data_IF_234580391011
#
_entry.id   IF_234580391011
#
_cell.length_a   1.000
_cell.length_b   1.000
_cell.length_c   1.000
_cell.angle_alpha   90.00
_cell.angle_beta   90.00
_cell.angle_gamma   90.00
#
_symmetry.space_group_name_H-M   'P 1'
#
loop_
_entity.id
_entity.type
_entity.pdbx_description
1 polymer ?
#
# COMPACT_ATOMS: atom_id res chain seq x y z
N UNK A 1 4.56 11.37 -17.87
CA UNK A 1 4.54 11.80 -16.28
C UNK A 1 4.28 10.68 -15.39
N UNK A 2 5.12 11.08 -14.44
CA UNK A 2 5.17 10.09 -13.40
C UNK A 2 4.06 10.45 -12.42
N UNK A 3 2.89 10.40 -11.73
CA UNK A 3 1.85 10.83 -10.94
C UNK A 3 2.39 10.23 -9.56
N UNK A 4 2.39 11.50 -8.81
CA UNK A 4 2.49 11.28 -7.25
C UNK A 4 1.73 10.17 -6.74
N UNK A 5 2.55 9.66 -5.74
CA UNK A 5 1.90 8.67 -4.42
C UNK A 5 -0.15 9.18 -3.89
N UNK A 6 -0.42 7.80 -3.84
CA UNK A 6 -2.10 8.11 -3.54
C UNK A 6 -2.29 7.90 -1.99
N UNK A 7 -1.24 8.01 -1.35
CA UNK A 7 -0.94 7.46 0.32
C UNK A 7 -1.80 8.19 1.00
N UNK A 8 -2.97 8.10 1.70
CA UNK A 8 -3.54 8.84 2.54
C UNK A 8 -2.80 9.93 4.02
N UNK A 9 -1.95 8.47 3.94
CA UNK A 9 -0.57 9.43 4.60
C UNK A 9 1.12 9.59 4.48
N UNK A 10 1.60 10.72 5.23
CA UNK A 10 3.01 10.26 4.09
C UNK A 10 3.87 9.21 5.16
N UNK A 11 4.79 8.54 5.01
CA UNK A 11 5.16 7.43 5.53
C UNK A 11 6.01 8.60 6.83
N UNK A 12 6.52 7.34 8.04
CA UNK A 12 7.03 8.14 9.20
C UNK A 12 8.62 8.59 8.95
N UNK A 13 8.85 9.35 9.40
CA UNK A 13 10.99 9.47 9.23
C UNK A 13 11.48 8.01 9.32
N UNK A 14 12.56 7.83 8.41
CA UNK A 14 13.14 6.86 8.56
C UNK A 14 14.00 7.17 9.59
N UNK A 15 14.05 6.31 10.37
CA UNK A 15 14.45 5.29 11.87
C UNK A 15 15.89 5.00 11.35
N UNK A 16 16.51 4.44 12.39
CA UNK A 16 18.09 3.15 11.75
C UNK A 16 17.59 2.14 11.47
N UNK A 17 18.05 1.48 10.92
CA UNK A 17 17.45 0.31 10.03
C UNK A 17 15.98 0.30 9.60
N UNK A 18 15.57 0.72 9.05
CA UNK A 18 14.35 0.79 8.71
C UNK A 18 14.50 1.35 7.22
N UNK A 19 14.06 0.74 6.17
CA UNK A 19 13.84 1.51 4.66
C UNK A 19 12.50 1.92 4.49
N UNK A 20 12.24 3.57 4.47
CA UNK A 20 11.56 4.22 4.09
C UNK A 20 11.62 5.41 2.92
N UNK A 21 11.06 5.09 1.73
CA UNK A 21 11.14 5.34 0.34
C UNK A 21 9.84 5.53 -0.73
N UNK A 22 10.22 5.54 -1.40
CA UNK A 22 8.94 4.69 -2.81
C UNK A 22 9.87 4.24 -3.69
N UNK A 23 8.57 3.52 -4.55
CA UNK A 23 9.22 3.19 -5.80
C UNK A 23 8.24 3.28 -6.88
N UNK A 24 8.48 3.22 -8.34
CA UNK A 24 7.96 3.61 -9.51
C UNK A 24 7.49 2.50 -9.90
N UNK A 25 6.04 2.71 -10.48
CA UNK A 25 5.57 1.78 -11.31
C UNK A 25 5.07 1.94 -12.37
N UNK A 26 6.05 1.92 -13.50
CA UNK A 26 6.05 2.13 -14.63
C UNK A 26 4.93 1.79 -15.78
N UNK A 27 4.37 1.23 -15.58
CA UNK A 27 3.31 0.47 -16.45
C UNK A 27 1.64 1.05 -16.02
N UNK A 28 1.52 1.49 -14.41
CA UNK A 28 0.90 2.62 -14.20
C UNK A 28 1.18 4.08 -13.85
N UNK A 29 2.55 4.18 -14.20
CA UNK A 29 3.36 5.63 -14.34
C UNK A 29 2.73 6.52 -13.20
N UNK A 30 2.63 5.71 -11.77
CA UNK A 30 2.65 6.46 -10.47
C UNK A 30 4.00 6.22 -9.55
N UNK A 31 4.32 6.98 -8.47
CA UNK A 31 4.92 7.00 -7.42
C UNK A 31 4.17 5.79 -6.47
N UNK A 32 5.28 4.78 -5.40
CA UNK A 32 4.26 4.13 -4.84
C UNK A 32 5.05 4.34 -3.11
N UNK A 33 4.83 5.06 -1.98
CA UNK A 33 5.37 5.22 -0.63
C UNK A 33 5.61 3.79 0.10
N UNK A 34 6.75 3.42 0.82
CA UNK A 34 7.11 2.43 1.76
C UNK A 34 7.21 2.50 3.11
N UNK A 35 6.98 1.97 4.02
CA UNK A 35 8.09 1.84 5.42
C UNK A 35 8.75 1.22 5.70
N UNK A 36 8.53 -0.01 5.16
CA UNK A 36 9.30 -1.13 5.34
C UNK A 36 10.37 -1.43 3.87
N UNK A 37 11.34 -2.46 4.29
CA UNK A 37 11.97 -3.06 3.53
C UNK A 37 10.96 -4.74 2.95
N UNK A 38 10.16 -5.32 3.35
CA UNK A 38 9.41 -6.09 3.09
C UNK A 38 8.00 -5.34 3.02
N UNK A 39 7.59 -4.10 2.86
CA UNK A 39 6.69 -3.44 2.00
C UNK A 39 7.47 -3.28 0.49
N UNK A 40 8.74 -2.97 0.43
CA UNK A 40 9.27 -2.72 -0.83
C UNK A 40 9.37 -3.47 -1.83
N UNK A 41 9.73 -5.36 -1.33
CA UNK A 41 9.65 -6.41 -1.56
C UNK A 41 8.38 -6.74 -2.10
N UNK A 42 7.19 -7.01 -1.34
CA UNK A 42 6.30 -7.25 -1.89
C UNK A 42 5.41 -6.35 -3.13
N UNK A 43 5.50 -4.95 -2.73
CA UNK A 43 5.22 -4.19 -4.15
C UNK A 43 5.92 -4.27 -5.36
N UNK A 44 7.11 -4.73 -5.44
CA UNK A 44 7.57 -4.79 -6.51
C UNK A 44 6.84 -6.24 -7.44
N UNK A 45 6.44 -6.97 -6.46
CA UNK A 45 5.95 -8.11 -7.21
C UNK A 45 4.71 -8.02 -7.30
N UNK A 46 3.71 -6.81 -6.57
CA UNK A 46 2.03 -6.54 -7.29
C UNK A 46 2.90 -6.02 -8.22
N UNK A 47 3.70 -5.26 -8.70
CA UNK A 47 3.85 -3.71 -10.08
C UNK A 47 3.66 -4.27 -11.33
N UNK A 48 4.75 -6.08 -10.98
CA UNK A 48 5.17 -6.43 -11.62
C UNK A 48 3.97 -8.21 -12.35
N UNK A 49 3.23 -8.18 -11.14
CA UNK A 49 1.90 -9.23 -11.76
C UNK A 49 0.63 -8.60 -12.85
N UNK A 50 0.91 -8.95 -14.00
CA UNK A 50 -0.15 -8.56 -14.58
C UNK A 50 -1.69 -8.80 -14.57
N UNK A 51 -1.75 -9.33 -13.60
CA UNK A 51 -2.91 -9.54 -12.95
C UNK A 51 -3.62 -8.46 -12.20
N UNK A 52 -2.56 -7.79 -11.51
CA UNK A 52 -2.87 -6.58 -10.54
C UNK A 52 -3.42 -5.79 -11.92
N UNK A 53 -4.42 -4.93 -11.87
CA UNK A 53 -4.84 -4.00 -11.86
C UNK A 53 -4.67 -2.73 -11.68
N UNK A 54 -5.21 -2.27 -10.08
CA UNK A 54 -5.37 -1.47 -9.26
C UNK A 54 -4.08 -1.95 -7.92
N UNK A 55 -3.54 -0.85 -7.36
CA UNK A 55 -2.64 -0.79 -6.42
C UNK A 55 -3.07 0.38 -5.78
N UNK A 56 -3.07 0.25 -4.27
CA UNK A 56 -2.84 1.39 -4.12
C UNK A 56 -2.32 1.09 -2.16
N UNK A 57 -1.56 2.49 -1.79
CA UNK A 57 -0.67 2.15 -0.20
C UNK A 57 -1.41 2.89 0.31
N UNK A 58 -0.79 2.81 1.78
CA UNK A 58 -0.76 3.21 3.17
C UNK A 58 -2.61 3.75 2.95
N UNK A 59 -3.38 3.07 3.30
CA UNK A 59 -4.84 3.20 3.17
C UNK A 59 -5.37 4.36 4.14
N UNK A 60 -6.51 4.64 3.90
CA UNK A 60 -7.01 5.15 5.36
C UNK A 60 -7.38 4.81 6.33
N UNK A 61 -7.28 4.97 7.54
CA UNK A 61 -8.02 3.72 8.47
C UNK A 61 -9.49 3.27 8.67
N UNK A 62 -9.27 2.61 8.85
CA UNK A 62 -11.11 1.64 8.73
C UNK A 62 -10.79 1.15 10.56
N UNK A 63 -12.48 1.87 10.86
CA UNK A 63 -12.75 1.79 11.85
C UNK A 63 -14.07 0.37 11.87
N UNK A 64 -14.13 -0.33 13.09
CA UNK A 64 -14.77 -1.70 12.68
C UNK A 64 -14.79 -2.09 14.19
N UNK A 65 -15.99 -2.65 14.79
CA UNK A 65 -16.12 -3.32 16.48
C UNK A 65 -15.39 -4.69 16.34
N UNK A 66 -14.79 -4.79 17.10
CA UNK A 66 -13.91 -6.23 17.55
C UNK A 66 -15.13 -7.53 17.80
N UNK A 67 -14.63 -8.63 18.62
CA UNK A 67 -15.69 -9.62 18.79
C UNK A 67 -16.25 -9.21 20.25
N UNK A 68 -15.80 -8.32 20.68
CA UNK A 68 -16.22 -7.87 21.97
C UNK A 68 -16.54 -6.65 22.25
N UNK A 69 -17.27 -6.05 21.11
CA UNK A 69 -18.04 -4.64 21.01
C UNK A 69 -17.17 -3.28 20.95
N UNK A 70 -15.69 -3.30 20.67
CA UNK A 70 -14.75 -2.80 20.78
C UNK A 70 -14.88 -1.98 20.21
N UNK A 71 -15.03 -0.44 19.99
CA UNK A 71 -14.29 0.00 18.59
C UNK A 71 -12.68 0.34 18.38
N UNK A 72 -12.66 -0.45 17.37
CA UNK A 72 -10.75 -0.73 17.13
C UNK A 72 -10.72 0.41 15.57
N UNK A 73 -9.53 0.50 15.55
CA UNK A 73 -8.71 1.52 14.34
C UNK A 73 -7.90 0.71 13.73
N UNK A 74 -7.91 0.09 12.30
CA UNK A 74 -6.82 -0.59 11.72
C UNK A 74 -6.37 0.33 10.81
N UNK A 75 -5.27 -0.11 10.13
CA UNK A 75 -4.27 1.06 9.12
C UNK A 75 -3.82 -0.40 8.22
N UNK A 76 -4.32 -0.75 7.29
CA UNK A 76 -4.19 -1.38 6.02
C UNK A 76 -2.85 -1.13 5.11
N UNK A 77 -1.73 -1.03 5.33
CA UNK A 77 -0.65 -0.88 4.51
C UNK A 77 -0.98 -1.13 2.71
N UNK A 78 -1.69 -1.85 2.25
CA UNK A 78 -2.19 -2.14 0.97
C UNK A 78 -3.06 -2.89 0.58
N UNK A 79 -3.54 -2.17 -0.40
CA UNK A 79 -4.58 -2.99 -1.54
C UNK A 79 -4.34 -3.22 -2.41
N UNK A 80 -5.02 -4.59 -3.49
CA UNK A 80 -5.03 -4.35 -4.66
C UNK A 80 -6.24 -4.78 -5.69
N UNK A 81 -5.97 -4.80 -6.62
CA UNK A 81 -7.91 -5.58 -7.60
C UNK A 81 -7.06 -5.97 -8.36
N UNK A 82 -7.61 -7.51 -8.46
CA UNK A 82 -6.84 -8.38 -9.25
C UNK A 82 -7.94 -7.66 -11.15
N UNK A 83 -7.47 -8.70 -12.12
CA UNK A 83 -8.10 -8.90 -12.87
C UNK A 83 -10.08 -9.76 -13.26
N UNK A 84 -9.85 -10.30 -11.97
CA UNK A 84 -10.80 -11.45 -11.57
C UNK A 84 -11.87 -10.34 -10.80
N UNK A 85 -11.07 -8.78 -10.35
CA UNK A 85 -12.25 -8.25 -9.58
C UNK A 85 -12.21 -8.43 -8.41
N UNK A 86 -11.31 -9.16 -7.56
CA UNK A 86 -11.22 -9.39 -6.45
C UNK A 86 -9.69 -9.09 -5.61
N UNK A 87 -10.47 -7.79 -4.98
CA UNK A 87 -9.51 -7.30 -4.06
C UNK A 87 -9.06 -8.10 -2.70
N UNK A 88 -7.81 -7.92 -2.19
CA UNK A 88 -7.36 -8.27 -1.09
C UNK A 88 -6.61 -6.95 -0.30
N UNK A 89 -6.79 -7.33 0.82
CA UNK A 89 -6.74 -5.94 2.00
C UNK A 89 -5.92 -6.70 2.64
#
# INVERSE_FOLDING_TARGET
MIDDSTASRRPSAKKRGSRVDFVVDPFRQREFVFESGLEEQWRNVLIADPRVVELQEQLPPVRFLDNENIDRTHWFDTRHVGIDGRGHE
#
